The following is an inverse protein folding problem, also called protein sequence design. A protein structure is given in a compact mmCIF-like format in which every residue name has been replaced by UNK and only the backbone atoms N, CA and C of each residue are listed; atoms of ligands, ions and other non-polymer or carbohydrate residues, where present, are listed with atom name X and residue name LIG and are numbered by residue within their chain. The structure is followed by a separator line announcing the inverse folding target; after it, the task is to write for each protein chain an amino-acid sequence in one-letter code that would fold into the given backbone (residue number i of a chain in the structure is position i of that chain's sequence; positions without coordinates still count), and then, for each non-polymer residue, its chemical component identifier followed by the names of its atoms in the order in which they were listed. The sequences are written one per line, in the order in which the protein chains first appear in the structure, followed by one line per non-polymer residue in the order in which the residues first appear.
data_IF_250533194348
#
_entry.id   IF_250533194348
#
_cell.length_a   1.000
_cell.length_b   1.000
_cell.length_c   1.000
_cell.angle_alpha   90.00
_cell.angle_beta   90.00
_cell.angle_gamma   90.00
#
_symmetry.space_group_name_H-M   'P 1'
#
loop_
_entity.id
_entity.type
_entity.pdbx_description
1 polymer ?
#
# COMPACT_ATOMS: atom_id res chain seq x y z
N UNK A 1 2.07 -2.59 -9.97
CA UNK A 1 3.06 -4.02 -10.12
C UNK A 1 2.91 -5.00 -9.46
N UNK A 2 2.79 -4.75 -8.06
CA UNK A 2 1.85 -6.03 -6.96
C UNK A 2 0.99 -6.52 -7.59
N UNK A 3 -0.16 -5.96 -7.80
CA UNK A 3 -1.63 -6.16 -8.22
C UNK A 3 -1.76 -6.67 -9.64
N UNK A 4 -0.52 -6.43 -10.25
CA UNK A 4 -0.89 -7.10 -11.71
C UNK A 4 0.22 -8.17 -12.31
N UNK A 5 1.36 -8.74 -11.60
CA UNK A 5 2.51 -9.16 -11.58
C UNK A 5 2.90 -10.22 -10.22
N UNK A 6 2.17 -9.71 -9.57
CA UNK A 6 2.83 -10.16 -8.13
C UNK A 6 4.03 -9.81 -7.49
N UNK A 7 4.82 -8.86 -8.00
CA UNK A 7 5.83 -8.46 -7.93
C UNK A 7 6.29 -8.40 -6.53
N UNK A 8 7.33 -8.95 -5.82
CA UNK A 8 8.02 -9.36 -4.82
C UNK A 8 9.18 -8.03 -4.35
N UNK A 9 9.66 -7.21 -5.57
CA UNK A 9 10.14 -6.00 -4.95
C UNK A 9 10.23 -5.10 -5.82
N UNK A 10 10.81 -3.87 -6.14
CA UNK A 10 11.22 -3.04 -6.97
C UNK A 10 12.73 -2.85 -6.30
N UNK A 11 13.37 -2.57 -8.05
CA UNK A 11 14.95 -1.97 -7.94
C UNK A 11 15.15 -1.03 -9.01
N UNK A 12 16.21 -0.37 -9.08
CA UNK A 12 16.65 1.48 -9.46
C UNK A 12 17.62 1.64 -9.34
N UNK A 13 18.21 2.47 -10.32
CA UNK A 13 19.52 2.71 -10.45
C UNK A 13 19.63 4.32 -10.29
N UNK A 14 20.17 4.75 -9.33
CA UNK A 14 20.51 6.32 -9.00
C UNK A 14 21.71 6.80 -8.81
N UNK A 15 22.04 7.89 -9.67
CA UNK A 15 23.59 8.85 -9.62
C UNK A 15 24.10 8.91 -8.46
N UNK A 16 25.53 8.57 -8.37
CA UNK A 16 25.21 8.86 -6.51
C UNK A 16 25.56 10.46 -6.37
N UNK A 17 25.39 10.96 -7.95
CA UNK A 17 25.64 12.95 -7.60
C UNK A 17 24.06 13.34 -7.46
N UNK A 18 23.28 12.30 -7.86
CA UNK A 18 22.09 12.92 -7.93
C UNK A 18 21.41 12.75 -6.26
N UNK A 19 21.39 13.82 -5.77
CA UNK A 19 21.04 13.97 -3.97
C UNK A 19 19.48 14.34 -3.80
N UNK A 20 18.45 14.57 -5.00
CA UNK A 20 17.65 14.58 -4.99
C UNK A 20 16.33 13.71 -5.21
N UNK A 21 17.39 12.82 -6.15
CA UNK A 21 16.54 11.77 -6.27
C UNK A 21 16.71 10.66 -5.18
N UNK A 22 17.98 10.99 -4.95
CA UNK A 22 18.40 10.10 -3.29
C UNK A 22 17.82 10.33 -2.18
N UNK A 23 17.10 11.79 -1.91
CA UNK A 23 16.38 12.02 -0.87
C UNK A 23 14.77 10.97 -1.01
N UNK A 24 14.42 11.26 -2.67
CA UNK A 24 13.16 10.99 -2.92
C UNK A 24 13.02 9.32 -2.56
N UNK A 25 13.70 8.57 -3.11
CA UNK A 25 13.93 7.32 -2.74
C UNK A 25 14.15 6.65 -1.45
N UNK A 26 15.21 7.39 -1.05
CA UNK A 26 15.31 6.70 0.33
C UNK A 26 14.33 7.17 1.77
N UNK A 27 14.22 8.54 1.56
CA UNK A 27 13.64 9.44 2.89
C UNK A 27 12.16 9.55 2.58
N UNK A 28 11.36 9.74 1.20
CA UNK A 28 9.87 9.56 0.95
C UNK A 28 9.55 7.71 0.44
N UNK A 29 10.27 7.34 -0.24
CA UNK A 29 9.47 6.83 -0.98
C UNK A 29 9.90 5.32 0.22
N UNK A 30 10.97 4.87 1.02
CA UNK A 30 11.20 4.15 1.68
C UNK A 30 12.62 3.04 1.19
N UNK A 31 13.08 3.30 -0.13
CA UNK A 31 14.45 2.13 -0.79
C UNK A 31 15.04 2.30 -0.03
N UNK A 32 15.99 0.95 0.00
CA UNK A 32 17.21 0.65 0.73
C UNK A 32 18.45 0.35 -0.22
N UNK A 33 19.20 1.02 -0.04
CA UNK A 33 20.45 1.04 -0.71
C UNK A 33 21.30 -0.70 -0.43
N UNK A 34 21.21 -1.33 -1.60
CA UNK A 34 21.74 -2.49 -1.82
C UNK A 34 23.18 -2.64 -2.13
N UNK A 35 23.97 -2.08 -3.33
CA UNK A 35 24.96 -2.37 -3.88
C UNK A 35 25.56 -0.90 -4.65
N UNK A 36 27.07 -0.27 -4.28
CA UNK A 36 27.05 0.47 -5.07
C UNK A 36 27.97 -0.37 -6.82
N UNK A 37 27.25 -0.06 -7.51
CA UNK A 37 28.13 -0.36 -9.19
C UNK A 37 28.70 0.85 -9.62
N UNK A 38 30.31 0.71 -9.81
CA UNK A 38 31.30 1.23 -10.47
C UNK A 38 30.86 1.49 -11.84
N UNK A 39 30.92 2.66 -12.14
CA UNK A 39 31.18 3.11 -13.92
C UNK A 39 29.74 2.68 -14.47
N UNK A 40 28.76 2.73 -13.89
CA UNK A 40 27.55 2.56 -14.01
C UNK A 40 26.95 3.15 -15.08
N UNK A 41 26.93 4.33 -15.46
CA UNK A 41 26.76 5.12 -16.48
C UNK A 41 27.76 5.37 -17.35
N UNK A 42 27.10 5.99 -18.75
CA UNK A 42 28.60 5.46 -19.84
C UNK A 42 29.38 6.80 -19.59
N UNK A 43 29.24 7.82 -18.88
CA UNK A 43 30.25 8.99 -18.25
C UNK A 43 31.15 8.41 -17.35
N UNK A 44 31.24 7.10 -16.82
CA UNK A 44 31.70 6.47 -16.03
C UNK A 44 31.41 6.74 -14.30
N UNK A 45 30.15 7.55 -14.16
CA UNK A 45 29.47 8.11 -12.68
C UNK A 45 29.18 6.42 -11.90
N UNK A 46 29.12 6.34 -10.49
CA UNK A 46 28.85 5.25 -10.47
C UNK A 46 27.30 5.24 -9.70
N UNK A 47 26.50 4.48 -9.79
CA UNK A 47 25.32 4.43 -9.25
C UNK A 47 24.97 3.53 -8.05
N UNK A 48 23.81 3.81 -6.99
CA UNK A 48 23.25 2.91 -6.30
C UNK A 48 22.17 1.80 -6.78
N UNK A 49 22.07 1.06 -6.48
CA UNK A 49 21.29 -0.18 -6.69
C UNK A 49 20.66 -0.04 -5.78
N UNK A 50 19.36 0.51 -5.59
CA UNK A 50 18.60 0.94 -4.39
C UNK A 50 17.29 -0.60 -4.93
N UNK A 51 16.56 -0.90 -3.57
CA UNK A 51 15.81 -2.26 -3.65
C UNK A 51 14.69 -1.49 -2.61
N UNK A 52 13.18 -2.14 -3.26
CA UNK A 52 12.44 -1.74 -1.98
C UNK A 52 11.54 -3.14 -2.13
N UNK A 53 11.32 -3.28 -0.77
CA UNK A 53 10.19 -4.85 -0.61
C UNK A 53 9.16 -4.19 -0.90
N UNK A 54 8.25 -5.52 -1.66
CA UNK A 54 6.33 -5.17 -1.62
C UNK A 54 5.91 -6.39 -0.79
N UNK A 55 6.63 -7.20 -0.20
CA UNK A 55 6.14 -8.32 0.59
C UNK A 55 4.95 -7.29 1.71
N UNK A 56 4.87 -6.74 2.46
CA UNK A 56 4.07 -5.85 3.09
C UNK A 56 3.14 -5.38 2.69
N UNK A 57 2.92 -4.72 0.80
CA UNK A 57 2.16 -4.17 0.19
C UNK A 57 1.42 -4.83 -0.45
N UNK A 58 1.64 -6.65 -0.55
CA UNK A 58 1.07 -7.45 -1.11
C UNK A 58 -0.18 -8.17 -0.10
N UNK A 59 0.67 -8.49 1.30
CA UNK A 59 -0.54 -9.01 2.59
C UNK A 59 -1.82 -7.89 2.61
N UNK A 60 -1.30 -6.65 2.57
CA UNK A 60 -2.23 -5.54 3.09
C UNK A 60 -3.45 -5.93 1.81
N UNK A 61 -3.10 -5.92 0.40
CA UNK A 61 -3.79 -5.85 -0.53
C UNK A 61 -4.97 -6.86 -0.60
N UNK A 62 -4.31 -8.16 0.02
CA UNK A 62 -4.73 -9.52 0.09
C UNK A 62 -6.12 -9.25 1.60
N UNK A 63 -5.74 -8.32 2.24
CA UNK A 63 -6.97 -7.69 3.64
C UNK A 63 -7.95 -7.40 3.01
N UNK A 64 -7.82 -6.54 1.92
CA UNK A 64 -8.70 -5.43 1.34
C UNK A 64 -9.77 -6.73 0.69
N UNK A 65 -9.53 -7.28 -0.39
CA UNK A 65 -10.75 -7.79 -0.79
C UNK A 65 -11.22 -8.82 -0.51
N UNK A 66 -10.86 -9.33 1.70
CA UNK A 66 -11.92 -9.86 1.74
C UNK A 66 -13.38 -9.83 1.66
N UNK A 67 -13.67 -10.76 0.27
CA UNK A 67 -15.36 -10.58 -0.08
C UNK A 67 -16.47 -10.58 1.46
N UNK A 68 -16.89 -9.81 1.24
CA UNK A 68 -17.92 -9.15 1.99
C UNK A 68 -19.10 -9.77 0.96
N UNK A 69 -18.76 -11.18 0.33
CA UNK A 69 -20.26 -12.07 0.00
C UNK A 69 -20.60 -12.52 1.09
N UNK A 70 -21.37 -11.57 1.67
CA UNK A 70 -23.10 -12.62 2.33
C UNK A 70 -23.32 -13.67 1.18
N UNK A 71 -23.29 -14.69 2.32
CA UNK A 71 -23.86 -15.68 0.78
C UNK A 71 -25.87 -15.26 0.79
N UNK A 72 -25.94 -14.15 -0.57
CA UNK A 72 -27.30 -14.48 -0.82
C UNK A 72 -28.63 -15.20 -0.84
N UNK A 73 -29.02 -15.75 0.89
CA UNK A 73 -30.44 -16.21 0.52
C UNK A 73 -30.68 -17.37 0.03
N UNK A 74 -30.40 -18.54 0.97
CA UNK A 74 -30.61 -19.69 0.66
C UNK A 74 -32.22 -19.62 0.93
N UNK A 75 -33.49 -19.44 0.53
CA UNK A 75 -33.95 -19.38 1.00
C UNK A 75 -35.31 -20.28 0.31
N UNK A 76 -35.50 -21.64 1.46
CA UNK A 76 -35.92 -22.59 1.44
C UNK A 76 -35.06 -23.50 1.55
N UNK A 77 -34.73 -24.69 2.72
CA UNK A 77 -34.91 -25.61 3.24
C UNK A 77 -34.61 -25.85 4.71
N UNK A 78 -35.77 -26.52 5.56
CA UNK A 78 -35.77 -26.69 6.95
C UNK A 78 -34.71 -27.51 7.42
N UNK A 79 -34.67 -27.43 8.62
CA UNK A 79 -34.18 -28.04 9.75
C UNK A 79 -33.00 -28.36 10.10
N UNK A 80 -32.52 -28.36 11.43
CA UNK A 80 -31.88 -29.74 12.18
C UNK A 80 -30.43 -28.90 12.30
N UNK A 81 -29.96 -28.33 13.44
CA UNK A 81 -28.82 -28.17 14.64
C UNK A 81 -27.61 -29.00 14.45
N UNK A 82 -26.68 -27.61 14.61
CA UNK A 82 -25.84 -28.22 15.83
C UNK A 82 -24.51 -27.28 15.79
N UNK A 83 -24.50 -26.67 17.21
CA UNK A 83 -23.06 -26.22 17.69
C UNK A 83 -21.85 -25.21 17.28
N UNK A 84 -21.81 -24.25 17.38
CA UNK A 84 -21.03 -23.79 18.12
C UNK A 84 -19.39 -23.18 17.23
N UNK A 85 -19.64 -21.67 17.89
CA UNK A 85 -18.13 -20.63 18.11
C UNK A 85 -18.27 -19.37 18.32
N UNK A 86 -17.65 -19.23 20.23
CA UNK A 86 -17.28 -17.82 20.86
C UNK A 86 -16.81 -16.83 19.69
N UNK A 87 -17.19 -15.80 18.86
CA UNK A 87 -16.54 -14.93 18.19
C UNK A 87 -16.27 -13.93 19.07
N UNK A 88 -14.85 -13.65 19.62
CA UNK A 88 -14.21 -12.47 20.87
C UNK A 88 -15.71 -11.23 19.93
N UNK A 89 -15.83 -10.20 20.93
CA UNK A 89 -16.07 -9.21 20.88
C UNK A 89 -15.35 -7.80 19.73
N UNK A 90 -15.31 -7.69 18.51
CA UNK A 90 -14.78 -6.96 17.93
C UNK A 90 -15.60 -5.38 18.31
N UNK A 91 -14.91 -4.68 18.62
CA UNK A 91 -15.07 -3.05 18.98
C UNK A 91 -15.34 -2.52 17.47
N UNK A 92 -16.65 -1.98 17.34
CA UNK A 92 -17.04 -1.18 15.85
C UNK A 92 -16.76 0.01 16.38
N UNK A 93 -15.65 0.48 15.90
CA UNK A 93 -14.99 2.21 15.80
C UNK A 93 -15.93 2.46 14.69
N UNK A 94 -16.31 3.59 14.57
CA UNK A 94 -16.83 4.64 13.85
C UNK A 94 -16.10 5.47 13.00
N UNK A 95 -15.28 4.36 11.55
CA UNK A 95 -14.73 5.26 10.75
C UNK A 95 -15.83 6.08 10.23
N UNK A 96 -15.65 7.58 10.48
CA UNK A 96 -16.43 8.52 10.24
C UNK A 96 -17.05 8.55 8.40
N UNK A 97 -18.24 8.84 8.58
CA UNK A 97 -18.53 9.68 7.26
C UNK A 97 -18.19 10.24 6.26
N UNK A 98 -17.77 9.49 5.28
CA UNK A 98 -17.07 10.35 3.81
C UNK A 98 -18.06 11.35 3.62
N UNK A 99 -17.08 12.48 4.22
CA UNK A 99 -18.07 13.85 4.30
C UNK A 99 -17.48 14.14 2.55
N UNK A 100 -18.81 14.16 1.75
CA UNK A 100 -18.98 14.03 0.41
C UNK A 100 -18.37 15.73 -0.10
N UNK A 101 -18.08 15.73 -1.35
CA UNK A 101 -17.51 17.15 -1.92
C UNK A 101 -18.73 18.63 -1.58
N UNK A 102 -20.10 17.99 -0.89
CA UNK A 102 -20.83 18.95 -0.82
C UNK A 102 -20.46 19.97 0.44
N UNK A 103 -19.45 19.02 1.15
CA UNK A 103 -19.11 19.64 3.10
C UNK A 103 -18.02 20.20 2.85
N UNK A 104 -17.33 20.78 1.71
CA UNK A 104 -15.92 21.29 1.28
C UNK A 104 -16.43 22.85 1.81
N UNK A 105 -16.01 23.47 2.92
CA UNK A 105 -15.56 25.11 2.57
C UNK A 105 -14.66 25.31 2.02
N UNK A 106 -14.61 26.41 1.10
CA UNK A 106 -13.45 26.98 0.21
C UNK A 106 -12.96 27.92 1.28
N UNK A 107 -12.02 27.93 1.99
CA UNK A 107 -11.20 29.07 3.01
C UNK A 107 -10.43 29.57 2.04
N UNK A 108 -10.10 30.84 1.32
CA UNK A 108 -9.48 31.48 0.92
C UNK A 108 -8.28 32.15 1.67
N UNK A 109 -6.96 31.75 1.57
CA UNK A 109 -6.45 32.68 2.69
C UNK A 109 -5.43 33.70 2.37
N UNK A 110 -5.87 34.11 1.27
CA UNK A 110 -5.37 35.41 0.60
C UNK A 110 -5.35 36.86 1.18
N UNK A 111 -5.44 36.79 1.95
CA UNK A 111 -6.29 38.04 3.10
C UNK A 111 -5.61 38.40 4.39
N UNK A 112 -4.41 38.18 4.71
CA UNK A 112 -3.98 38.75 5.52
C UNK A 112 -2.75 39.79 5.61
#
# INVERSE_FOLDING_TARGET
MVETFGAQYVSLHVRLANIAALRLYRDTLGFEVEKVESKYYADGEDAYSMKMDLTNLRDTLEDTYVDEGDEVGSVGKKDEGKKGAERGKKRKVRLGRVLGVGDLVEKNESRI
#
